data_IF_789006852592
#
_entry.id   IF_789006852592
#
_cell.length_a   1.000
_cell.length_b   1.000
_cell.length_c   1.000
_cell.angle_alpha   90.00
_cell.angle_beta   90.00
_cell.angle_gamma   90.00
#
_symmetry.space_group_name_H-M   'P 1'
#
loop_
_entity.id
_entity.type
_entity.pdbx_description
1 polymer ?
#
# COMPACT_ATOMS: atom_id res chain seq x y z
N UNK A 1 43.61 -35.94 -20.77
CA UNK A 1 43.48 -34.46 -20.65
C UNK A 1 42.21 -34.69 -20.00
N UNK A 2 41.77 -34.09 -18.98
CA UNK A 2 40.86 -33.68 -18.49
C UNK A 2 39.99 -32.74 -19.01
N UNK A 3 38.92 -32.88 -19.27
CA UNK A 3 38.01 -31.48 -20.39
C UNK A 3 37.08 -31.29 -18.90
N UNK A 4 37.76 -29.95 -18.10
CA UNK A 4 37.13 -29.61 -17.47
C UNK A 4 36.03 -28.93 -17.80
N UNK A 5 34.83 -29.47 -17.52
CA UNK A 5 33.64 -28.62 -18.09
C UNK A 5 33.70 -27.97 -17.20
N UNK A 6 33.54 -25.99 -17.50
CA UNK A 6 33.37 -24.64 -16.93
C UNK A 6 31.93 -24.97 -17.02
N UNK A 7 31.37 -25.39 -16.15
CA UNK A 7 29.69 -24.80 -15.95
C UNK A 7 29.47 -23.99 -15.60
N UNK A 8 29.30 -22.88 -16.22
CA UNK A 8 28.79 -21.82 -16.64
C UNK A 8 27.92 -21.15 -15.08
N UNK A 9 28.47 -20.57 -14.45
CA UNK A 9 27.41 -20.40 -12.71
C UNK A 9 26.52 -19.35 -13.52
N UNK A 10 25.54 -19.93 -14.03
CA UNK A 10 24.06 -19.16 -14.82
C UNK A 10 23.48 -18.73 -13.18
N UNK A 11 23.76 -16.56 -13.13
CA UNK A 11 23.08 -16.80 -11.88
C UNK A 11 22.08 -16.85 -11.45
N UNK A 12 21.66 -16.77 -10.00
CA UNK A 12 20.13 -17.46 -9.55
C UNK A 12 19.33 -16.64 -10.20
N UNK A 13 19.42 -15.58 -10.45
CA UNK A 13 18.36 -14.65 -11.54
C UNK A 13 18.18 -15.12 -12.59
N UNK A 14 18.71 -15.69 -13.30
CA UNK A 14 18.61 -16.27 -14.70
C UNK A 14 17.60 -17.87 -14.45
N UNK A 15 18.14 -18.12 -13.51
CA UNK A 15 17.36 -20.04 -13.10
C UNK A 15 15.68 -19.65 -12.86
N UNK A 16 15.75 -18.50 -11.87
CA UNK A 16 14.33 -18.16 -11.74
C UNK A 16 13.29 -17.34 -12.86
N UNK A 17 14.17 -16.66 -13.20
CA UNK A 17 13.27 -16.07 -14.75
C UNK A 17 13.49 -17.27 -15.73
N UNK A 18 14.35 -18.03 -16.08
CA UNK A 18 14.02 -19.30 -16.84
C UNK A 18 12.66 -20.59 -16.29
N UNK A 19 12.50 -19.96 -15.22
CA UNK A 19 11.35 -21.44 -14.00
C UNK A 19 10.35 -21.37 -15.06
N UNK A 20 9.28 -22.50 -15.10
CA UNK A 20 7.93 -22.95 -15.25
C UNK A 20 7.19 -21.90 -14.55
N UNK A 21 7.10 -21.88 -13.28
CA UNK A 21 6.36 -20.92 -12.72
C UNK A 21 6.36 -19.30 -13.29
N UNK A 22 7.37 -18.72 -13.76
CA UNK A 22 7.61 -17.47 -13.84
C UNK A 22 6.59 -17.59 -15.56
N UNK A 23 6.90 -18.54 -16.24
CA UNK A 23 6.52 -18.37 -17.53
C UNK A 23 4.66 -18.71 -17.17
N UNK A 24 4.58 -19.40 -16.21
CA UNK A 24 2.98 -19.43 -16.07
C UNK A 24 1.93 -18.93 -15.37
N UNK A 25 2.99 -17.46 -14.79
CA UNK A 25 2.55 -16.18 -14.11
C UNK A 25 2.25 -14.96 -15.17
N UNK A 26 3.20 -15.09 -16.08
CA UNK A 26 3.17 -13.91 -16.95
C UNK A 26 1.76 -14.22 -17.27
N UNK A 27 1.74 -15.33 -18.00
CA UNK A 27 0.24 -15.87 -18.94
C UNK A 27 -1.12 -15.87 -18.33
N UNK A 28 -1.01 -15.49 -16.65
CA UNK A 28 -2.25 -15.63 -15.91
C UNK A 28 -2.42 -14.28 -15.56
N UNK A 29 -3.43 -13.67 -16.47
CA UNK A 29 -3.48 -12.70 -15.96
C UNK A 29 -4.46 -12.19 -15.03
N UNK A 30 -5.37 -12.94 -13.44
CA UNK A 30 -5.86 -13.37 -12.63
C UNK A 30 -4.51 -12.89 -11.35
N UNK A 31 -3.20 -13.52 -11.98
CA UNK A 31 -2.56 -13.63 -11.11
C UNK A 31 -1.62 -12.24 -11.08
N UNK A 32 -1.12 -11.88 -11.98
CA UNK A 32 -1.08 -10.29 -12.08
C UNK A 32 -1.80 -9.34 -11.86
N UNK A 33 -3.06 -9.24 -11.76
CA UNK A 33 -3.94 -8.35 -11.33
C UNK A 33 -3.99 -8.42 -9.85
N UNK A 34 -3.88 -9.73 -8.90
CA UNK A 34 -4.31 -9.99 -8.19
C UNK A 34 -2.70 -9.49 -7.02
N UNK A 35 -1.56 -9.40 -7.93
CA UNK A 35 -0.08 -8.77 -7.48
C UNK A 35 -0.18 -7.84 -7.25
N UNK A 36 -0.57 -6.99 -8.35
CA UNK A 36 -0.61 -5.15 -8.64
C UNK A 36 -1.54 -4.81 -7.27
N UNK A 37 -2.76 -5.31 -7.50
CA UNK A 37 -3.46 -5.29 -5.82
C UNK A 37 -2.69 -4.93 -4.90
N UNK A 38 -2.13 -6.10 -4.71
CA UNK A 38 -1.31 -6.70 -3.11
C UNK A 38 -0.19 -5.29 -3.35
N UNK A 39 0.80 -5.49 -3.90
CA UNK A 39 1.98 -4.49 -4.36
C UNK A 39 1.12 -3.07 -3.75
N UNK A 40 -0.20 -2.47 -4.64
CA UNK A 40 -0.84 -1.30 -4.05
C UNK A 40 -1.18 -1.19 -2.33
N UNK A 41 -1.45 -1.98 -2.12
CA UNK A 41 -2.23 -2.18 -0.70
C UNK A 41 -1.04 -1.66 0.18
N UNK A 42 0.59 -2.70 -0.15
CA UNK A 42 1.58 -2.45 0.19
C UNK A 42 2.06 -0.94 0.62
N UNK A 43 1.99 -0.37 -0.63
CA UNK A 43 2.26 1.21 -1.19
C UNK A 43 1.94 1.87 -0.68
N UNK A 44 0.47 1.72 -0.25
CA UNK A 44 -0.86 2.80 0.46
C UNK A 44 -0.22 2.36 2.10
N UNK A 45 0.13 1.27 2.70
CA UNK A 45 0.57 1.26 3.71
C UNK A 45 1.93 1.68 4.42
N UNK A 46 3.42 1.74 3.74
CA UNK A 46 4.27 2.07 3.71
C UNK A 46 3.91 3.90 3.39
N UNK A 47 2.80 4.71 2.54
CA UNK A 47 3.27 5.56 2.50
C UNK A 47 2.08 6.40 3.39
N UNK A 48 1.47 5.11 3.79
CA UNK A 48 0.25 5.80 4.94
C UNK A 48 0.01 7.03 5.78
N UNK A 49 1.21 7.34 6.06
CA UNK A 49 1.50 8.68 6.85
C UNK A 49 1.55 9.96 6.25
N UNK A 50 1.73 9.60 4.68
CA UNK A 50 1.79 10.98 3.76
C UNK A 50 0.42 11.03 3.30
N UNK A 51 -0.24 10.06 3.64
CA UNK A 51 -1.87 10.02 2.70
C UNK A 51 -3.07 10.37 3.60
N UNK A 52 -2.88 9.83 4.60
CA UNK A 52 -3.65 10.34 5.91
C UNK A 52 -2.79 11.40 6.82
N UNK A 53 -3.34 12.72 6.70
CA UNK A 53 -2.78 13.95 7.69
C UNK A 53 -2.85 13.25 9.38
N UNK A 54 -4.03 12.52 9.48
CA UNK A 54 -4.49 12.37 10.82
C UNK A 54 -3.13 10.50 11.26
N UNK A 55 -3.09 10.90 12.58
CA UNK A 55 -1.71 9.98 13.19
C UNK A 55 -3.04 9.10 13.97
N UNK A 56 -3.21 7.55 13.49
CA UNK A 56 -3.82 6.89 14.08
C UNK A 56 -3.73 6.53 15.76
N UNK A 57 -2.66 6.22 15.72
CA UNK A 57 -1.35 5.59 17.09
C UNK A 57 -1.31 7.33 18.06
N UNK A 58 -1.87 8.67 17.17
CA UNK A 58 -1.47 9.62 18.64
C UNK A 58 -2.84 10.03 19.19
N UNK A 59 -3.39 9.75 20.09
CA UNK A 59 -4.37 9.70 21.27
C UNK A 59 -4.41 11.27 21.44
N UNK A 60 -3.24 12.23 21.12
CA UNK A 60 -3.14 13.62 21.50
C UNK A 60 -3.68 14.21 21.17
N UNK A 61 -4.08 13.65 19.23
CA UNK A 61 -4.88 14.47 18.38
C UNK A 61 -6.57 14.30 18.13
N UNK A 62 -6.99 13.94 19.67
CA UNK A 62 -8.37 13.56 19.76
C UNK A 62 -8.97 14.46 20.02
N UNK A 63 -10.01 15.23 19.35
CA UNK A 63 -10.37 16.68 20.18
C UNK A 63 -12.44 16.45 20.00
N UNK A 64 -12.51 15.81 21.62
CA UNK A 64 -13.94 15.61 21.62
C UNK A 64 -15.10 16.41 21.77
N UNK A 65 -14.19 18.07 21.56
CA UNK A 65 -15.16 19.12 21.48
C UNK A 65 -15.13 19.49 20.14
N UNK A 66 -14.68 19.35 19.19
CA UNK A 66 -15.26 18.84 17.48
C UNK A 66 -15.61 17.58 17.30
N UNK A 67 -16.17 16.68 17.84
CA UNK A 67 -16.67 15.32 17.66
C UNK A 67 -18.10 15.79 16.62
N UNK A 68 -19.04 14.93 15.71
CA UNK A 68 -19.69 15.63 15.08
C UNK A 68 -19.86 16.67 14.28
N UNK A 69 -18.54 17.12 13.88
CA UNK A 69 -18.76 18.73 12.99
C UNK A 69 -19.18 18.13 11.23
N UNK A 70 -20.25 18.79 11.23
CA UNK A 70 -20.31 18.70 9.30
C UNK A 70 -19.96 18.52 8.61
N UNK A 71 -19.39 18.25 7.27
CA UNK A 71 -18.46 18.69 6.05
C UNK A 71 -18.45 20.06 6.18
N UNK A 72 -17.72 20.55 5.44
CA UNK A 72 -17.44 22.40 5.78
C UNK A 72 -17.88 22.94 4.72
N UNK A 73 -19.26 22.45 4.02
CA UNK A 73 -20.22 23.06 3.22
C UNK A 73 -21.22 23.19 3.71
N UNK A 74 -21.57 22.64 5.07
CA UNK A 74 -22.50 22.67 5.69
C UNK A 74 -22.44 23.99 6.83
N UNK A 75 -23.34 24.15 7.05
CA UNK A 75 -23.40 25.54 8.46
C UNK A 75 -22.79 24.92 9.84
N UNK A 76 -22.07 25.45 10.39
CA UNK A 76 -20.92 24.89 11.79
C UNK A 76 -20.13 23.41 11.34
N UNK A 77 -19.82 23.82 9.37
CA UNK A 77 -18.40 22.89 9.48
C UNK A 77 -17.41 23.99 9.55
N UNK A 78 -16.29 23.15 9.97
CA UNK A 78 -14.91 23.64 9.29
C UNK A 78 -13.83 23.54 8.35
N UNK A 79 -12.99 24.13 7.58
CA UNK A 79 -12.43 24.26 6.81
C UNK A 79 -11.25 22.99 7.27
N UNK A 80 -10.90 22.86 8.35
CA UNK A 80 -10.18 21.45 8.75
C UNK A 80 -10.45 20.12 8.89
N UNK A 81 -11.95 20.04 8.89
CA UNK A 81 -12.69 18.90 8.78
C UNK A 81 -13.27 18.37 7.07
N UNK A 82 -12.86 18.66 5.92
CA UNK A 82 -13.79 18.77 4.84
C UNK A 82 -14.75 17.41 4.63
N UNK A 83 -14.84 17.00 5.15
CA UNK A 83 -15.73 15.89 5.38
C UNK A 83 -16.48 15.57 6.90
N UNK A 84 -16.28 16.35 7.75
CA UNK A 84 -16.35 16.40 9.13
C UNK A 84 -15.65 15.52 9.76
N UNK A 85 -16.25 15.35 10.99
CA UNK A 85 -15.66 14.74 12.29
C UNK A 85 -16.55 13.50 12.73
N UNK A 86 -16.10 12.49 12.62
CA UNK A 86 -16.15 11.07 13.61
C UNK A 86 -16.95 11.53 15.14
N UNK A 87 -16.77 11.18 16.45
CA UNK A 87 -17.57 10.85 17.58
C UNK A 87 -16.38 11.26 18.31
N UNK A 88 -14.89 11.46 18.15
CA UNK A 88 -13.87 11.76 18.82
C UNK A 88 -13.05 12.61 18.07
N UNK A 89 -13.84 13.45 17.39
CA UNK A 89 -13.24 14.84 16.19
C UNK A 89 -12.31 14.27 15.78
N UNK A 90 -11.99 13.66 14.89
CA UNK A 90 -11.06 12.98 13.76
C UNK A 90 -11.67 12.97 12.37
N UNK A 91 -10.96 13.85 11.44
CA UNK A 91 -11.17 13.72 10.11
C UNK A 91 -11.46 12.35 9.77
#
# INVERSE_FOLDING_TARGET
MEKVNNTEKKSRFHKLMESEFFYHYRRNASAIIGSIIILLAILIAVFGRGLAPQNPYDLTQLDIANGYLPPMWMEGGSAQFPLGTDVQGRC
#
